data_IF_724825081466
#
_entry.id   IF_724825081466
#
_cell.length_a   1.000
_cell.length_b   1.000
_cell.length_c   1.000
_cell.angle_alpha   90.00
_cell.angle_beta   90.00
_cell.angle_gamma   90.00
#
_symmetry.space_group_name_H-M   'P 1'
#
loop_
_entity.id
_entity.type
_entity.pdbx_description
1 polymer ?
#
# COMPACT_ATOMS: atom_id res chain seq x y z
N UNK A 1 -14.12 20.40 12.73
CA UNK A 1 -13.26 20.37 10.92
C UNK A 1 -12.73 21.22 10.36
N UNK A 2 -11.70 21.11 9.82
CA UNK A 2 -10.90 21.65 9.19
C UNK A 2 -11.21 21.24 7.84
N UNK A 3 -11.57 22.76 7.20
CA UNK A 3 -11.67 22.19 5.88
C UNK A 3 -10.56 21.78 4.85
N UNK A 4 -10.82 20.88 4.06
CA UNK A 4 -9.82 20.55 3.11
C UNK A 4 -9.51 21.29 2.22
N UNK A 5 -7.96 21.75 3.03
CA UNK A 5 -7.03 22.68 2.03
C UNK A 5 -7.29 22.23 0.24
N UNK A 6 -8.05 22.38 -0.65
CA UNK A 6 -7.76 21.89 -1.94
C UNK A 6 -6.58 23.00 -2.18
N UNK A 7 -5.51 22.34 -2.61
CA UNK A 7 -4.18 23.03 -2.96
C UNK A 7 -4.86 23.92 -4.55
N UNK A 8 -4.13 24.91 -4.20
CA UNK A 8 -4.87 25.50 -5.74
C UNK A 8 -3.51 24.73 -6.41
N UNK A 9 -4.55 24.76 -8.05
CA UNK A 9 -3.60 23.61 -8.76
C UNK A 9 -2.22 24.00 -9.15
N UNK A 10 -0.90 23.51 -8.67
CA UNK A 10 0.32 24.02 -9.54
C UNK A 10 0.00 23.51 -10.87
N UNK A 11 0.18 25.07 -11.66
CA UNK A 11 0.18 24.58 -13.17
C UNK A 11 -0.79 24.31 -13.92
N UNK A 12 -2.05 24.54 -13.55
CA UNK A 12 -3.04 24.11 -14.28
C UNK A 12 -3.45 22.76 -14.04
N UNK A 13 -2.87 21.56 -13.60
CA UNK A 13 -2.85 20.36 -13.66
C UNK A 13 -3.80 20.00 -12.62
N UNK A 14 -5.22 18.93 -12.35
CA UNK A 14 -5.57 18.65 -11.60
C UNK A 14 -5.17 17.09 -11.22
N UNK A 15 -4.63 16.83 -10.28
CA UNK A 15 -4.24 15.84 -9.85
C UNK A 15 -5.20 15.33 -8.61
N UNK A 16 -6.07 16.01 -7.94
CA UNK A 16 -6.93 15.61 -6.98
C UNK A 16 -7.31 14.25 -7.70
N UNK A 17 -7.81 13.53 -6.10
CA UNK A 17 -8.33 11.85 -6.50
C UNK A 17 -9.05 11.77 -5.19
N UNK A 18 -10.72 11.70 -4.79
CA UNK A 18 -10.97 10.76 -3.99
C UNK A 18 -11.60 9.51 -4.64
N UNK A 19 -10.52 9.04 -3.21
CA UNK A 19 -10.66 7.30 -3.15
C UNK A 19 -11.81 6.53 -2.48
N UNK A 20 -12.41 7.30 -1.49
CA UNK A 20 -13.82 7.02 -1.31
C UNK A 20 -15.00 7.69 -1.26
N UNK A 21 -15.30 7.80 -2.55
CA UNK A 21 -16.45 8.61 -3.00
C UNK A 21 -18.02 8.69 -2.83
N UNK A 22 -17.86 7.41 -2.20
CA UNK A 22 -19.29 6.78 -1.78
C UNK A 22 -19.58 6.66 0.07
N UNK A 23 -18.41 7.03 0.75
CA UNK A 23 -17.93 7.11 1.76
C UNK A 23 -18.43 8.74 2.40
N UNK A 24 -19.38 8.49 3.53
CA UNK A 24 -19.28 10.08 4.03
C UNK A 24 -18.29 10.70 4.39
N UNK A 25 -17.11 10.25 4.33
CA UNK A 25 -15.87 10.87 5.29
C UNK A 25 -15.06 11.44 4.06
N UNK A 26 -15.40 10.84 2.64
CA UNK A 26 -14.36 10.94 1.66
C UNK A 26 -13.07 10.38 1.75
N UNK A 27 -12.28 10.03 0.83
CA UNK A 27 -10.07 10.07 0.61
C UNK A 27 -9.97 11.15 0.06
N UNK A 28 -9.84 12.15 0.45
CA UNK A 28 -9.17 13.23 -0.83
C UNK A 28 -7.99 12.95 -0.67
N UNK A 29 -7.00 12.90 -1.71
CA UNK A 29 -6.21 13.12 -1.63
C UNK A 29 -5.62 14.65 -2.83
N UNK A 30 -4.56 15.20 -2.69
CA UNK A 30 -4.06 16.12 -3.38
C UNK A 30 -3.04 15.76 -4.99
N UNK A 31 -2.85 14.46 -5.02
CA UNK A 31 -2.36 13.85 -5.94
C UNK A 31 -2.23 12.45 -5.72
N UNK A 32 -2.04 11.87 -6.90
CA UNK A 32 -2.24 10.23 -6.68
C UNK A 32 -1.27 9.78 -6.44
N UNK A 33 -0.17 9.72 -5.91
CA UNK A 33 1.05 9.40 -5.22
C UNK A 33 1.18 9.44 -3.94
N UNK A 34 1.51 8.16 -3.17
CA UNK A 34 1.47 7.75 -1.88
C UNK A 34 2.79 7.16 -1.97
N UNK A 35 3.37 6.62 -0.71
CA UNK A 35 4.16 5.72 -0.38
C UNK A 35 3.47 4.57 0.65
N UNK A 36 3.92 3.28 0.60
CA UNK A 36 3.61 2.18 0.25
C UNK A 36 3.84 1.81 1.70
N UNK A 37 2.72 1.05 2.52
CA UNK A 37 3.23 0.64 3.78
C UNK A 37 4.07 -0.41 3.91
N UNK A 38 5.12 -0.85 4.90
CA UNK A 38 6.43 -1.09 5.50
C UNK A 38 7.63 -0.80 5.18
N UNK A 39 7.37 0.76 3.95
CA UNK A 39 8.48 1.19 3.27
C UNK A 39 8.41 2.77 3.69
N UNK A 40 7.71 3.07 4.41
CA UNK A 40 8.21 4.85 4.99
C UNK A 40 9.33 4.95 5.86
N UNK A 41 10.23 5.40 4.89
CA UNK A 41 11.38 5.71 6.17
C UNK A 41 12.36 4.27 5.92
N UNK A 42 13.23 3.86 7.07
CA UNK A 42 14.42 3.11 7.22
C UNK A 42 13.59 2.38 7.68
N UNK A 43 12.30 2.06 8.58
CA UNK A 43 12.34 1.55 9.57
C UNK A 43 10.27 0.83 9.57
N UNK A 44 9.67 1.74 8.45
CA UNK A 44 8.28 1.79 8.02
C UNK A 44 7.53 3.02 8.76
N UNK A 45 8.28 3.40 9.61
CA UNK A 45 7.84 4.13 10.85
C UNK A 45 8.25 6.01 10.53
N UNK A 46 9.03 5.94 9.40
CA UNK A 46 9.38 7.54 9.64
C UNK A 46 10.87 8.25 9.21
N UNK A 47 11.53 6.73 10.23
CA UNK A 47 12.94 7.25 10.48
C UNK A 47 13.63 7.75 8.94
N UNK A 48 14.30 8.73 9.12
CA UNK A 48 15.08 8.87 7.58
C UNK A 48 14.34 9.84 6.88
N UNK A 49 13.40 10.78 7.43
CA UNK A 49 12.80 11.39 6.42
C UNK A 49 13.15 12.56 7.43
N UNK A 50 13.39 14.05 6.59
CA UNK A 50 14.27 15.59 6.77
C UNK A 50 12.85 16.03 6.51
N UNK A 51 13.65 17.31 7.23
CA UNK A 51 12.40 18.96 7.07
C UNK A 51 12.40 18.77 5.65
N UNK A 52 13.56 18.85 5.01
CA UNK A 52 13.27 18.91 3.43
C UNK A 52 12.14 17.85 2.84
N UNK A 53 11.75 17.06 3.03
CA UNK A 53 11.00 15.98 2.96
C UNK A 53 9.55 16.21 3.10
N UNK A 54 9.18 17.36 2.52
CA UNK A 54 7.46 17.55 3.38
C UNK A 54 6.56 16.36 2.63
N UNK A 55 6.01 15.94 3.45
CA UNK A 55 5.39 14.77 2.89
C UNK A 55 4.07 15.22 2.52
N UNK A 56 3.17 16.65 2.57
CA UNK A 56 2.49 17.10 2.39
C UNK A 56 2.36 17.67 0.77
N UNK A 57 3.17 17.32 0.33
CA UNK A 57 3.21 17.39 -1.53
C UNK A 57 2.95 16.13 -1.72
N UNK A 58 3.11 14.74 -0.89
CA UNK A 58 2.46 13.48 -1.41
C UNK A 58 1.17 13.03 -1.51
N UNK A 59 0.18 12.77 -2.19
CA UNK A 59 -1.25 12.25 -1.91
C UNK A 59 -1.71 11.72 -0.71
N UNK A 60 -0.92 10.69 -0.02
CA UNK A 60 -0.47 9.73 1.48
C UNK A 60 0.33 9.21 1.59
N UNK A 61 0.52 8.85 3.21
CA UNK A 61 1.47 7.75 3.58
C UNK A 61 0.84 6.66 3.98
N UNK A 62 1.24 5.51 3.92
CA UNK A 62 1.05 4.38 4.69
C UNK A 62 1.85 3.87 5.37
N UNK A 63 2.17 4.05 6.47
CA UNK A 63 3.10 3.58 7.98
C UNK A 63 3.07 1.80 7.59
N UNK A 64 3.54 1.43 8.92
CA UNK A 64 3.86 -0.13 8.76
C UNK A 64 2.54 -0.20 9.22
N UNK A 65 2.35 -1.70 8.51
CA UNK A 65 0.67 -2.55 9.11
C UNK A 65 1.05 -3.07 10.40
N UNK A 66 0.35 -2.98 11.06
CA UNK A 66 0.13 -3.27 12.80
C UNK A 66 -0.64 -4.63 12.88
N UNK A 67 -0.24 -5.16 13.97
CA UNK A 67 -1.30 -6.52 13.71
C UNK A 67 -1.92 -6.61 15.49
N UNK A 68 -2.52 -6.93 15.89
CA UNK A 68 -3.27 -7.58 16.92
C UNK A 68 -2.31 -7.49 18.13
N UNK A 69 -1.64 -8.59 18.22
CA UNK A 69 -0.41 -8.33 19.12
C UNK A 69 0.89 -7.97 18.48
N UNK A 70 2.01 -7.66 19.34
CA UNK A 70 3.27 -7.43 18.76
C UNK A 70 3.65 -8.84 18.17
N UNK A 71 4.55 -8.42 17.41
CA UNK A 71 5.33 -9.34 16.38
C UNK A 71 7.22 -8.90 16.07
N UNK A 72 7.75 -9.93 16.87
CA UNK A 72 9.63 -9.76 16.28
C UNK A 72 10.06 -9.96 15.01
N UNK A 73 9.25 -10.47 13.83
CA UNK A 73 9.44 -10.93 12.42
C UNK A 73 9.88 -11.97 12.60
N UNK A 74 10.40 -12.37 11.47
CA UNK A 74 10.85 -13.57 11.01
C UNK A 74 12.61 -13.42 11.12
N UNK A 75 12.92 -15.02 11.02
CA UNK A 75 14.86 -14.87 11.46
C UNK A 75 15.21 -14.29 10.08
N UNK A 76 16.48 -13.65 10.36
CA UNK A 76 17.43 -12.52 9.30
C UNK A 76 17.91 -13.82 8.36
N UNK A 77 18.47 -13.50 7.17
CA UNK A 77 18.34 -12.14 6.92
C UNK A 77 16.56 -11.91 6.14
N UNK A 78 16.37 -11.10 6.35
CA UNK A 78 14.51 -10.73 6.28
C UNK A 78 14.62 -9.80 4.59
N UNK A 79 15.85 -9.63 4.13
CA UNK A 79 15.22 -8.92 2.90
C UNK A 79 16.78 -9.36 2.08
N UNK A 80 16.43 -9.22 0.67
CA UNK A 80 17.51 -9.52 -0.31
C UNK A 80 17.91 -8.31 -1.12
N UNK A 81 18.23 -7.60 -1.84
CA UNK A 81 19.83 -8.02 -1.57
C UNK A 81 19.64 -7.11 -0.87
N UNK A 82 21.33 -7.02 0.51
CA UNK A 82 21.39 -6.25 1.71
C UNK A 82 21.16 -5.01 1.27
N UNK A 83 21.41 -4.91 0.16
CA UNK A 83 21.34 -2.95 -0.25
C UNK A 83 20.72 -3.16 -1.61
N UNK A 84 19.27 -2.43 -1.36
CA UNK A 84 18.48 -2.30 -2.85
C UNK A 84 19.53 -1.33 -3.51
N UNK A 85 19.63 -0.22 -3.38
CA UNK A 85 20.51 1.31 -3.75
C UNK A 85 21.76 0.37 -4.12
N UNK A 86 23.00 -0.34 -3.68
CA UNK A 86 23.86 -0.82 -4.74
C UNK A 86 23.06 -1.86 -5.59
N UNK A 87 22.13 -2.37 -5.58
CA UNK A 87 21.52 -3.44 -6.57
C UNK A 87 20.93 -2.62 -7.65
N UNK A 88 20.06 -1.47 -7.39
CA UNK A 88 19.67 -0.81 -8.51
C UNK A 88 20.58 -0.04 -9.45
N UNK A 89 21.48 0.73 -8.46
CA UNK A 89 22.88 1.01 -9.39
C UNK A 89 24.07 -0.13 -10.40
N UNK A 90 23.68 -1.31 -10.06
CA UNK A 90 24.22 -2.18 -10.48
C UNK A 90 23.56 -3.23 -11.50
N UNK A 91 21.76 -2.50 -12.00
CA UNK A 91 21.50 -3.89 -12.43
C UNK A 91 20.46 -4.49 -12.33
N UNK A 92 20.96 -5.06 -10.81
CA UNK A 92 19.77 -6.18 -10.00
C UNK A 92 18.66 -5.36 -9.50
N UNK A 93 17.45 -5.74 -9.98
CA UNK A 93 16.17 -5.31 -9.71
C UNK A 93 15.51 -6.61 -8.67
N UNK A 94 16.01 -7.41 -8.56
CA UNK A 94 14.96 -8.91 -7.87
C UNK A 94 15.42 -8.45 -6.17
N UNK A 95 14.17 -8.11 -5.64
CA UNK A 95 14.00 -7.56 -4.52
C UNK A 95 13.01 -8.52 -3.41
N UNK A 96 13.52 -9.16 -2.55
CA UNK A 96 12.50 -9.82 -1.83
C UNK A 96 12.64 -9.33 -0.82
N UNK A 97 11.57 -9.77 0.40
CA UNK A 97 11.68 -9.51 1.44
C UNK A 97 10.77 -10.52 2.00
N UNK A 98 10.93 -10.57 3.39
CA UNK A 98 10.39 -11.72 4.57
C UNK A 98 10.31 -11.02 5.45
N UNK A 99 9.91 -9.67 6.54
CA UNK A 99 9.92 -9.07 6.85
C UNK A 99 9.02 -9.97 8.85
N UNK A 100 8.60 -10.47 8.12
CA UNK A 100 7.24 -11.12 9.12
C UNK A 100 6.26 -10.31 10.23
N UNK A 101 5.96 -9.14 9.95
CA UNK A 101 5.25 -8.08 10.26
C UNK A 101 5.93 -7.38 11.33
N UNK A 102 7.13 -7.31 11.76
CA UNK A 102 7.61 -6.92 12.76
C UNK A 102 6.85 -5.31 13.14
N UNK A 103 6.10 -5.23 14.33
CA UNK A 103 5.69 -4.33 14.74
C UNK A 103 5.13 -4.43 16.13
N UNK A 104 4.67 -3.13 16.91
CA UNK A 104 4.25 -3.41 18.60
C UNK A 104 2.84 -3.65 18.78
N UNK A 105 2.09 -4.27 17.86
CA UNK A 105 0.80 -4.51 18.19
C UNK A 105 0.05 -3.17 18.27
N UNK A 106 -1.22 -3.45 17.83
CA UNK A 106 -1.92 -2.28 17.26
C UNK A 106 -2.35 -1.41 18.69
N UNK A 107 -2.60 -2.21 20.01
CA UNK A 107 -2.54 -1.02 20.85
C UNK A 107 -1.69 -0.05 21.59
N UNK A 108 -0.44 -0.32 21.28
CA UNK A 108 0.69 0.08 21.56
C UNK A 108 0.59 1.03 20.62
N UNK A 109 0.22 0.73 19.31
CA UNK A 109 0.27 2.06 18.12
C UNK A 109 -0.55 3.08 18.39
N UNK A 110 -2.12 2.49 18.63
CA UNK A 110 -2.69 3.52 19.44
C UNK A 110 -2.48 4.68 20.18
N UNK A 111 -1.88 3.94 21.03
CA UNK A 111 -1.45 5.03 22.03
C UNK A 111 -0.10 6.14 21.83
N UNK A 112 0.58 5.10 21.36
CA UNK A 112 2.18 5.83 21.43
C UNK A 112 2.73 5.80 19.59
N UNK A 113 2.26 5.45 19.06
CA UNK A 113 2.24 5.76 17.49
C UNK A 113 1.64 6.39 16.57
N UNK A 114 0.72 6.53 16.73
CA UNK A 114 -0.95 7.21 15.50
C UNK A 114 -0.47 8.69 15.82
N UNK A 115 -0.90 8.81 16.89
CA UNK A 115 -0.92 10.54 17.59
C UNK A 115 0.53 11.31 17.25
N UNK A 116 1.28 10.44 17.07
CA UNK A 116 2.90 11.29 16.40
C UNK A 116 2.61 11.68 14.78
N UNK A 117 1.62 10.91 14.39
CA UNK A 117 0.96 11.38 12.93
C UNK A 117 0.68 12.68 12.52
N UNK A 118 0.33 13.10 13.65
CA UNK A 118 -0.43 14.63 13.06
C UNK A 118 0.19 15.55 13.42
N UNK A 119 1.73 15.36 13.28
CA UNK A 119 3.12 16.42 13.07
C UNK A 119 3.63 16.34 11.89
N UNK A 120 3.01 15.24 11.09
CA UNK A 120 2.91 14.97 9.58
C UNK A 120 1.90 16.08 8.88
N UNK A 121 2.14 17.00 8.20
CA UNK A 121 1.77 17.55 7.27
C UNK A 121 1.07 16.64 6.07
N UNK A 122 0.45 15.46 5.83
CA UNK A 122 0.05 14.37 5.37
C UNK A 122 -0.80 13.65 5.37
N UNK A 123 -1.61 13.46 4.79
CA UNK A 123 -2.42 12.16 4.53
C UNK A 123 -2.02 11.03 5.29
N UNK A 124 -2.36 10.47 5.95
CA UNK A 124 -1.71 9.00 6.40
C UNK A 124 -2.93 7.84 6.46
N UNK A 125 -2.74 6.89 6.65
CA UNK A 125 -3.48 5.62 6.35
C UNK A 125 -3.10 4.51 7.54
N UNK A 126 -4.21 4.28 8.21
CA UNK A 126 -3.69 3.06 8.87
C UNK A 126 -4.14 2.03 8.25
N UNK A 127 -2.30 1.21 8.40
CA UNK A 127 -2.59 -0.30 7.58
C UNK A 127 -2.86 -1.25 8.82
N UNK A 128 -3.17 -2.15 9.08
CA UNK A 128 -3.04 -3.52 9.60
C UNK A 128 -3.41 -4.83 9.29
N UNK A 129 -3.42 -6.08 9.79
CA UNK A 129 -3.55 -7.37 8.93
C UNK A 129 -3.56 -8.01 10.78
N UNK A 130 -4.55 -9.07 10.60
CA UNK A 130 -4.95 -10.31 11.45
C UNK A 130 -5.10 -11.48 11.44
N UNK A 131 -4.67 -12.48 11.84
CA UNK A 131 -5.15 -13.39 11.69
C UNK A 131 -6.33 -14.92 11.75
N UNK A 132 -7.01 -13.52 12.32
CA UNK A 132 -8.53 -14.06 12.42
C UNK A 132 -9.93 -13.00 12.04
N UNK A 133 -11.11 -13.43 11.48
CA UNK A 133 -11.99 -12.35 11.44
C UNK A 133 -12.72 -11.06 13.04
N UNK A 134 -12.28 -11.92 14.21
CA UNK A 134 -13.12 -11.24 15.08
C UNK A 134 -11.54 -10.41 15.56
N UNK A 135 -10.35 -10.90 15.23
CA UNK A 135 -9.59 -9.71 15.69
C UNK A 135 -9.25 -8.60 14.61
N UNK A 136 -9.89 -9.10 13.92
CA UNK A 136 -9.91 -8.20 12.42
C UNK A 136 -11.19 -6.48 12.82
N UNK A 137 -12.28 -7.08 13.47
CA UNK A 137 -13.13 -6.15 14.16
C UNK A 137 -12.88 -5.86 15.22
N UNK A 138 -12.43 -6.21 16.33
CA UNK A 138 -11.40 -6.02 17.53
C UNK A 138 -10.58 -4.44 17.01
N UNK A 139 -9.70 -4.65 16.44
CA UNK A 139 -8.97 -4.02 15.70
C UNK A 139 -9.23 -2.83 15.07
N UNK A 140 -10.34 -2.81 14.38
CA UNK A 140 -11.14 -1.77 13.82
C UNK A 140 -11.64 -0.87 15.08
N UNK A 141 -12.30 -1.88 15.77
CA UNK A 141 -13.24 -0.72 16.75
C UNK A 141 -12.07 -0.03 18.09
N UNK A 142 -10.94 -0.45 18.01
CA UNK A 142 -9.89 0.33 18.21
C UNK A 142 -9.49 1.79 17.43
N UNK A 143 -9.38 0.71 16.41
CA UNK A 143 -8.90 2.17 15.38
C UNK A 143 -10.12 3.61 15.31
N UNK A 144 -11.55 3.24 15.33
CA UNK A 144 -11.93 4.04 15.32
C UNK A 144 -11.62 5.09 16.70
N UNK A 145 -11.21 4.70 17.43
CA UNK A 145 -10.95 5.64 18.78
C UNK A 145 -9.71 6.19 18.69
N UNK A 146 -9.18 5.86 17.93
CA UNK A 146 -7.63 6.36 17.32
C UNK A 146 -7.72 8.12 16.30
N UNK A 147 -6.40 8.31 16.38
CA UNK A 147 -5.90 9.78 16.01
C UNK A 147 -4.90 9.37 15.01
N UNK A 148 -4.40 10.91 14.20
CA UNK A 148 -3.32 10.54 12.99
C UNK A 148 -3.53 9.73 11.76
N UNK A 149 -4.52 9.55 11.25
CA UNK A 149 -5.05 8.82 10.20
C UNK A 149 -6.32 9.45 9.69
N UNK A 150 -6.71 8.70 8.37
CA UNK A 150 -7.95 9.27 7.77
C UNK A 150 -8.67 7.78 6.64
N UNK A 151 -7.98 6.79 6.94
CA UNK A 151 -8.89 5.51 6.44
C UNK A 151 -7.93 4.62 7.11
N UNK A 152 -8.14 3.36 6.73
CA UNK A 152 -7.92 1.83 7.23
C UNK A 152 -7.72 1.57 5.82
N UNK A 153 -6.04 0.62 5.76
CA UNK A 153 -5.82 -0.02 4.36
C UNK A 153 -5.73 -0.86 5.48
N UNK A 154 -6.29 -2.26 5.13
CA UNK A 154 -6.72 -3.29 5.68
C UNK A 154 -5.66 -4.77 4.79
N UNK A 155 -4.75 -5.15 5.38
CA UNK A 155 -3.57 -5.85 4.51
C UNK A 155 -4.36 -7.38 4.23
N UNK A 156 -4.94 -7.92 3.48
CA UNK A 156 -5.53 -9.26 3.44
C UNK A 156 -4.35 -10.32 3.11
N UNK A 157 -3.15 -9.82 3.01
CA UNK A 157 -1.93 -11.00 2.53
C UNK A 157 -1.63 -11.70 3.17
N UNK A 158 -2.00 -12.00 4.75
CA UNK A 158 -1.57 -12.70 5.71
C UNK A 158 -2.52 -14.10 5.85
N UNK A 159 -1.55 -15.18 6.45
CA UNK A 159 -2.29 -16.69 6.98
C UNK A 159 -3.20 -16.22 7.78
N UNK A 160 -4.77 -16.87 7.23
CA UNK A 160 -5.07 -17.12 7.92
C UNK A 160 -5.46 -18.50 9.09
N UNK A 161 -5.19 -18.51 10.18
CA UNK A 161 -4.67 -19.62 11.39
C UNK A 161 -5.89 -20.39 11.19
N UNK A 162 -7.46 -20.56 10.84
CA UNK A 162 -8.16 -21.02 11.19
C UNK A 162 -8.05 -22.25 10.43
N UNK A 163 -7.87 -22.09 8.95
CA UNK A 163 -7.58 -23.62 8.34
C UNK A 163 -5.84 -23.44 7.15
N UNK A 164 -5.28 -22.30 7.63
CA UNK A 164 -3.91 -22.70 6.84
C UNK A 164 -3.74 -21.32 5.39
N UNK A 165 -4.99 -21.35 5.28
CA UNK A 165 -5.04 -20.41 4.38
C UNK A 165 -5.01 -18.79 3.58
N UNK A 166 -4.95 -18.60 3.01
CA UNK A 166 -4.76 -16.45 3.19
C UNK A 166 -5.74 -15.96 2.97
N UNK A 167 -5.96 -14.83 4.04
CA UNK A 167 -7.33 -14.13 4.14
C UNK A 167 -8.12 -13.87 2.20
N UNK A 168 -6.75 -13.22 1.98
CA UNK A 168 -6.92 -13.02 0.47
C UNK A 168 -7.33 -13.77 -0.74
N UNK A 169 -7.08 -14.96 -0.66
CA UNK A 169 -7.40 -16.23 -1.56
C UNK A 169 -8.59 -16.63 -1.73
N UNK A 170 -9.24 -16.62 -0.99
CA UNK A 170 -10.72 -16.64 -0.82
C UNK A 170 -11.64 -15.44 -0.94
N UNK A 171 -12.62 -15.51 -1.76
CA UNK A 171 -13.50 -14.50 -1.72
C UNK A 171 -14.22 -14.30 -0.54
N UNK A 172 -14.71 -15.66 -0.17
CA UNK A 172 -15.55 -15.81 1.00
C UNK A 172 -14.45 -14.81 2.56
N UNK A 173 -13.54 -15.68 2.53
CA UNK A 173 -12.70 -15.21 4.02
C UNK A 173 -12.04 -13.39 3.58
N UNK A 174 -11.83 -12.95 2.38
CA UNK A 174 -11.96 -11.67 2.18
C UNK A 174 -13.54 -10.76 2.11
N UNK A 175 -14.67 -11.40 2.48
CA UNK A 175 -15.82 -10.80 2.39
C UNK A 175 -15.94 -10.40 4.04
N UNK A 176 -15.40 -11.88 4.89
CA UNK A 176 -15.63 -12.07 6.44
C UNK A 176 -14.79 -11.09 7.13
N UNK A 177 -13.60 -11.08 6.51
CA UNK A 177 -12.75 -10.01 7.08
C UNK A 177 -12.81 -8.47 7.29
N UNK A 178 -13.49 -8.51 5.51
CA UNK A 178 -13.83 -6.47 5.19
C UNK A 178 -15.31 -6.34 5.97
N UNK A 179 -16.37 -7.24 6.23
CA UNK A 179 -17.44 -7.31 7.13
C UNK A 179 -17.29 -6.68 7.98
N UNK A 180 -15.96 -7.60 9.04
CA UNK A 180 -16.18 -7.59 10.66
C UNK A 180 -15.18 -5.77 10.81
N UNK A 181 -14.36 -5.19 9.86
CA UNK A 181 -13.57 -4.31 9.93
C UNK A 181 -14.75 -3.21 9.77
N UNK A 182 -15.52 -3.12 8.77
CA UNK A 182 -16.88 -2.03 8.00
C UNK A 182 -17.75 -1.85 9.55
N UNK A 183 -18.13 -3.14 10.23
CA UNK A 183 -19.23 -3.14 11.45
C UNK A 183 -18.74 -2.38 12.33
N UNK A 184 -17.56 -1.98 12.38
CA UNK A 184 -16.27 -1.63 13.63
C UNK A 184 -16.06 0.00 13.64
N UNK A 185 -16.38 0.37 12.14
CA UNK A 185 -15.77 2.17 12.07
C UNK A 185 -16.63 2.22 10.90
N UNK A 186 -16.13 4.20 10.67
CA UNK A 186 -17.30 4.76 9.86
C UNK A 186 -16.08 5.12 8.93
N UNK A 187 -14.87 5.20 9.01
CA UNK A 187 -13.68 5.43 8.24
C UNK A 187 -13.60 4.76 6.89
N UNK A 188 -13.12 5.25 5.94
CA UNK A 188 -12.72 4.86 5.07
C UNK A 188 -11.81 3.25 4.79
N UNK A 189 -12.29 2.42 4.22
CA UNK A 189 -11.76 1.06 4.31
C UNK A 189 -10.88 0.97 2.76
N UNK A 190 -9.86 0.57 2.94
CA UNK A 190 -8.96 0.49 1.60
C UNK A 190 -8.92 -1.11 1.79
N UNK A 191 -8.73 -2.46 0.60
CA UNK A 191 -8.82 -3.57 0.95
C UNK A 191 -7.44 -3.94 -0.01
N UNK A 192 -6.42 -4.09 0.42
CA UNK A 192 -4.81 -4.64 -0.44
C UNK A 192 -5.03 -6.19 0.08
N UNK A 193 -4.61 -6.32 -1.60
CA UNK A 193 -5.23 -7.72 -2.45
C UNK A 193 -3.86 -8.51 -2.31
N UNK A 194 -3.72 -9.77 -2.43
CA UNK A 194 -2.60 -10.37 -2.41
C UNK A 194 -2.83 -10.80 -4.46
N UNK A 195 -1.81 -10.74 -4.82
CA UNK A 195 -1.67 -11.45 -6.78
C UNK A 195 -1.69 -12.83 -7.20
N UNK A 196 -1.39 -13.81 -6.15
CA UNK A 196 -1.05 -15.01 -5.96
C UNK A 196 -2.77 -15.41 -5.63
N UNK A 197 -3.97 -15.39 -6.78
CA UNK A 197 -4.96 -16.00 -6.34
C UNK A 197 -5.29 -16.43 -7.86
N UNK A 198 -6.40 -17.34 -8.25
CA UNK A 198 -6.94 -18.10 -9.19
C UNK A 198 -7.51 -16.76 -10.31
N UNK A 199 -8.26 -15.48 -9.68
CA UNK A 199 -9.22 -15.12 -10.08
C UNK A 199 -8.98 -13.72 -9.09
N UNK A 200 -8.39 -12.70 -9.69
CA UNK A 200 -8.33 -11.18 -8.54
C UNK A 200 -9.85 -10.72 -8.62
N UNK A 201 -10.72 -11.03 -9.74
CA UNK A 201 -11.50 -10.28 -9.79
C UNK A 201 -13.09 -10.37 -8.91
N UNK A 202 -12.88 -12.08 -9.07
CA UNK A 202 -13.97 -12.71 -7.35
C UNK A 202 -13.58 -12.15 -6.26
N UNK A 203 -12.22 -11.97 -5.99
CA UNK A 203 -11.67 -11.64 -4.49
C UNK A 203 -12.47 -9.88 -4.37
N UNK A 204 -11.51 -8.88 -5.35
CA UNK A 204 -12.02 -7.99 -5.37
C UNK A 204 -13.46 -7.43 -5.54
N UNK A 205 -14.34 -8.07 -6.12
CA UNK A 205 -15.79 -8.26 -5.85
C UNK A 205 -15.99 -8.49 -4.57
N UNK A 206 -15.56 -9.24 -3.88
CA UNK A 206 -15.75 -9.59 -2.59
C UNK A 206 -15.51 -8.77 -1.32
N UNK A 207 -14.47 -7.91 -1.86
CA UNK A 207 -14.02 -6.70 -0.94
C UNK A 207 -14.70 -5.83 -0.66
N UNK A 208 -15.27 -5.37 -1.65
CA UNK A 208 -15.92 -4.06 -2.42
C UNK A 208 -17.68 -4.41 -1.90
N UNK A 209 -17.97 -5.84 -2.03
CA UNK A 209 -19.24 -6.10 -1.78
C UNK A 209 -19.71 -6.27 -0.13
N UNK A 210 -18.26 -6.34 0.33
CA UNK A 210 -18.53 -6.76 2.14
C UNK A 210 -18.36 -5.08 2.63
N UNK A 211 -17.99 -4.11 1.75
CA UNK A 211 -17.85 -2.30 2.37
C UNK A 211 -16.96 -1.87 2.55
N UNK A 212 -16.17 -2.76 1.76
CA UNK A 212 -14.53 -2.09 1.29
C UNK A 212 -14.82 -0.59 0.27
N UNK A 213 -14.12 0.20 0.32
CA UNK A 213 -14.64 1.86 -0.44
C UNK A 213 -13.38 2.17 -1.69
N UNK A 214 -12.43 1.30 -1.60
CA UNK A 214 -11.09 1.20 -2.95
C UNK A 214 -10.64 -0.30 -2.41
N UNK A 215 -9.38 -0.38 -3.53
CA UNK A 215 -9.01 -1.66 -3.88
C UNK A 215 -7.06 -1.00 -3.76
N UNK A 216 -6.43 -1.61 -2.75
CA UNK A 216 -5.02 -1.65 -2.78
C UNK A 216 -4.36 -2.70 -4.04
N UNK A 217 -3.97 -2.99 -5.60
CA UNK A 217 -3.66 -3.51 -6.37
C UNK A 217 -2.47 -3.72 -6.33
N UNK A 218 -1.22 -4.40 -5.85
CA UNK A 218 -0.94 -5.71 -5.30
C UNK A 218 0.19 -5.81 -4.49
N UNK A 219 -0.25 -6.56 -3.43
CA UNK A 219 0.90 -7.13 -2.28
C UNK A 219 1.89 -7.79 -3.31
N UNK A 220 2.89 -8.23 -2.31
CA UNK A 220 3.79 -8.80 -2.81
C UNK A 220 3.63 -10.63 -3.35
N UNK A 221 4.61 -11.52 -4.41
CA UNK A 221 4.38 -12.40 -4.49
C UNK A 221 5.18 -13.26 -4.24
N UNK A 222 5.25 -14.57 -3.27
CA UNK A 222 5.68 -15.46 -3.31
C UNK A 222 6.82 -15.98 -4.28
N UNK A 223 8.36 -15.81 -3.32
CA UNK A 223 9.39 -15.85 -4.64
C UNK A 223 10.92 -16.51 -3.61
N UNK A 224 11.74 -16.82 -4.28
CA UNK A 224 12.94 -17.34 -3.79
C UNK A 224 14.43 -17.26 -4.56
N UNK A 225 15.14 -17.05 -3.54
CA UNK A 225 16.52 -16.97 -4.38
C UNK A 225 17.03 -18.38 -3.50
N UNK A 226 18.06 -18.95 -4.57
CA UNK A 226 19.27 -19.83 -3.82
C UNK A 226 20.57 -18.99 -4.12
N UNK A 227 21.55 -19.06 -2.95
CA UNK A 227 22.64 -18.56 -3.45
C UNK A 227 23.45 -19.79 -3.80
N UNK A 228 24.02 -20.40 -5.03
CA UNK A 228 24.77 -21.10 -5.37
C UNK A 228 25.55 -21.58 -4.83
N UNK A 229 26.76 -20.96 -3.95
CA UNK A 229 27.50 -20.97 -3.22
C UNK A 229 27.58 -21.58 -2.17
N UNK A 230 26.63 -21.21 -0.94
CA UNK A 230 26.04 -21.69 0.03
C UNK A 230 25.29 -22.95 -0.14
N UNK A 231 24.35 -23.07 -1.70
CA UNK A 231 23.34 -23.78 -1.49
C UNK A 231 22.28 -23.77 -0.91
N UNK A 232 21.89 -22.51 0.02
CA UNK A 232 21.07 -22.16 0.90
C UNK A 232 20.17 -21.18 0.05
N UNK A 233 18.55 -21.16 0.67
CA UNK A 233 18.20 -19.78 0.58
C UNK A 233 18.86 -18.28 0.90
N UNK A 234 18.67 -17.44 0.37
CA UNK A 234 18.89 -16.06 0.37
C UNK A 234 18.72 -15.60 1.97
N UNK A 235 17.57 -15.71 1.84
CA UNK A 235 16.43 -15.08 3.22
C UNK A 235 16.14 -16.33 4.29
N UNK A 236 16.31 -15.97 5.53
CA UNK A 236 16.05 -16.77 6.86
C UNK A 236 15.24 -17.25 6.79
N UNK A 237 13.84 -16.60 6.63
CA UNK A 237 12.56 -17.15 6.23
C UNK A 237 12.59 -18.46 4.77
N UNK A 238 13.34 -18.52 4.27
CA UNK A 238 13.56 -19.73 2.64
C UNK A 238 13.28 -18.70 1.93
N UNK A 239 11.72 -18.74 2.01
CA UNK A 239 10.55 -17.75 0.80
C UNK A 239 10.74 -16.25 1.52
N UNK A 240 10.15 -15.59 0.39
CA UNK A 240 9.86 -14.26 0.54
C UNK A 240 8.92 -13.45 -0.73
N UNK A 241 8.52 -12.19 -0.52
CA UNK A 241 7.87 -11.55 -1.35
C UNK A 241 8.58 -10.58 -2.36
N UNK A 242 8.25 -10.87 -3.43
CA UNK A 242 9.26 -10.56 -4.50
C UNK A 242 8.39 -9.13 -4.91
N UNK A 243 9.25 -8.06 -4.75
CA UNK A 243 8.92 -6.59 -5.20
C UNK A 243 10.03 -5.56 -6.03
N UNK A 244 9.87 -4.85 -6.50
CA UNK A 244 10.95 -4.19 -7.52
C UNK A 244 9.79 -4.13 -9.11
N UNK A 245 10.72 -3.71 -9.64
CA UNK A 245 10.53 -3.90 -11.25
C UNK A 245 9.82 -5.67 -11.52
N UNK A 246 10.67 -6.52 -10.91
CA UNK A 246 9.99 -7.65 -11.87
C UNK A 246 8.26 -8.14 -11.40
N UNK A 247 7.62 -7.56 -9.86
CA UNK A 247 6.25 -7.63 -9.73
C UNK A 247 6.10 -6.65 -10.59
N UNK A 248 6.27 -5.49 -11.41
CA UNK A 248 5.29 -4.43 -12.24
C UNK A 248 4.51 -5.38 -13.46
N UNK A 249 4.98 -6.28 -14.11
CA UNK A 249 3.59 -6.35 -14.54
C UNK A 249 2.67 -7.34 -14.63
N UNK A 250 2.72 -7.88 -13.69
CA UNK A 250 2.08 -9.04 -13.15
C UNK A 250 0.68 -7.74 -12.01
N UNK A 251 1.49 -7.18 -11.56
CA UNK A 251 0.71 -6.26 -10.81
C UNK A 251 -0.56 -5.04 -11.72
N UNK A 252 0.30 -4.55 -12.89
CA UNK A 252 -0.49 -4.11 -14.02
C UNK A 252 -1.72 -4.49 -14.36
N UNK A 253 -1.31 -5.77 -15.08
CA UNK A 253 -2.06 -7.01 -15.56
C UNK A 253 -3.77 -6.92 -14.48
N UNK A 254 -3.28 -6.86 -13.12
CA UNK A 254 -4.22 -6.77 -11.96
C UNK A 254 -5.16 -5.83 -11.62
N UNK A 255 -4.55 -5.35 -11.93
CA UNK A 255 -4.90 -3.70 -11.97
C UNK A 255 -6.08 -3.82 -13.06
N UNK A 256 -5.61 -3.63 -14.28
CA UNK A 256 -6.49 -3.36 -15.59
C UNK A 256 -7.65 -5.04 -15.64
N UNK A 257 -7.62 -5.97 -15.16
CA UNK A 257 -8.37 -7.12 -14.79
C UNK A 257 -9.30 -6.50 -14.28
N UNK A 258 -9.10 -5.94 -12.67
CA UNK A 258 -10.04 -5.29 -12.02
C UNK A 258 -11.08 -3.95 -12.35
N UNK A 259 -10.07 -3.42 -12.86
CA UNK A 259 -10.56 -1.63 -13.64
C UNK A 259 -11.58 -1.85 -14.47
N UNK A 260 -11.46 -3.25 -15.79
CA UNK A 260 -12.34 -3.38 -16.68
C UNK A 260 -13.40 -4.31 -15.88
N UNK A 261 -13.86 -4.92 -14.86
CA UNK A 261 -14.81 -5.23 -14.14
C UNK A 261 -15.52 -5.16 -12.83
N UNK A 262 -14.84 -3.73 -12.63
CA UNK A 262 -15.10 -3.05 -11.43
C UNK A 262 -15.22 -1.49 -11.60
N UNK A 263 -16.41 -0.89 -11.48
CA UNK A 263 -15.86 0.41 -11.31
C UNK A 263 -15.82 1.23 -9.62
N UNK A 264 -14.67 1.21 -9.44
CA UNK A 264 -14.37 1.40 -8.09
C UNK A 264 -12.64 2.38 -8.00
N UNK A 265 -12.67 2.93 -7.30
CA UNK A 265 -11.23 3.43 -6.81
C UNK A 265 -10.19 2.46 -6.80
N UNK A 266 -8.99 2.31 -7.31
CA UNK A 266 -8.03 1.44 -7.36
C UNK A 266 -6.43 1.95 -7.65
N UNK A 267 -6.32 1.59 -6.45
CA UNK A 267 -4.52 1.97 -6.24
C UNK A 267 -3.42 0.95 -6.21
N UNK A 268 -3.04 1.28 -7.60
CA UNK A 268 -1.88 0.60 -8.28
C UNK A 268 -0.16 0.47 -7.66
N UNK A 269 0.17 -0.54 -7.24
CA UNK A 269 1.05 -0.69 -6.68
C UNK A 269 1.77 -2.02 -7.38
N UNK A 270 3.21 -1.88 -7.26
CA UNK A 270 4.24 -2.77 -7.72
C UNK A 270 5.07 -2.39 -8.62
N UNK A 271 6.51 -2.65 -8.42
CA UNK A 271 7.78 -1.90 -9.13
C UNK A 271 7.54 -0.74 -9.48
N UNK A 272 6.66 0.73 -9.64
CA UNK A 272 6.40 1.84 -9.64
C UNK A 272 7.99 2.70 -9.15
N UNK A 273 9.10 2.68 -10.05
CA UNK A 273 10.23 3.68 -10.26
C UNK A 273 10.46 4.96 -10.99
N UNK A 274 9.53 5.13 -11.89
CA UNK A 274 9.06 6.35 -12.54
C UNK A 274 8.04 7.26 -12.75
N UNK A 275 8.13 8.37 -12.92
CA UNK A 275 6.57 9.03 -13.36
C UNK A 275 5.61 8.18 -14.81
N UNK A 276 6.34 7.23 -15.44
CA UNK A 276 5.88 7.25 -17.16
C UNK A 276 5.25 5.67 -15.96
N UNK A 277 6.04 5.03 -15.25
CA UNK A 277 5.28 3.73 -14.48
C UNK A 277 4.56 4.05 -13.72
N UNK A 278 4.04 5.10 -13.04
CA UNK A 278 2.61 5.93 -12.36
C UNK A 278 1.48 5.90 -13.39
N UNK A 279 2.31 5.97 -14.89
CA UNK A 279 1.11 6.74 -15.72
C UNK A 279 0.88 5.22 -16.60
N UNK A 280 1.49 4.48 -16.14
CA UNK A 280 0.76 2.80 -16.91
C UNK A 280 -0.35 2.66 -15.91
N UNK A 281 -0.31 3.00 -14.52
CA UNK A 281 -1.03 2.24 -14.13
C UNK A 281 -2.35 2.93 -14.01
N UNK A 282 -2.12 4.32 -14.13
CA UNK A 282 -3.12 5.21 -14.28
C UNK A 282 -4.55 4.87 -15.65
N UNK A 283 -3.48 4.61 -16.85
CA UNK A 283 -4.18 3.67 -18.31
C UNK A 283 -4.31 3.13 -18.02
N UNK A 284 -4.11 2.03 -16.92
CA UNK A 284 -4.84 0.87 -16.68
C UNK A 284 -5.96 0.95 -15.75
N UNK A 285 -6.16 2.01 -15.23
CA UNK A 285 -7.63 2.03 -14.19
C UNK A 285 -7.46 2.28 -13.03
N UNK A 286 -5.85 2.67 -12.36
CA UNK A 286 -5.64 2.62 -11.06
C UNK A 286 -6.19 4.33 -11.33
N UNK A 287 -6.71 4.99 -10.04
CA UNK A 287 -6.95 6.17 -9.71
C UNK A 287 -5.73 6.97 -8.68
N UNK A 288 -4.99 6.01 -8.17
CA UNK A 288 -4.03 6.49 -7.68
C UNK A 288 -2.69 5.57 -7.59
N UNK A 289 -1.65 5.76 -6.67
CA UNK A 289 -0.37 4.96 -7.09
C UNK A 289 0.38 4.28 -5.76
N UNK A 290 0.57 3.88 -5.25
CA UNK A 290 1.76 3.18 -3.98
C UNK A 290 3.25 2.97 -4.33
N UNK A 291 4.04 3.89 -4.30
CA UNK A 291 5.52 3.54 -3.88
C UNK A 291 6.22 3.06 -3.33
N UNK A 292 7.08 1.40 -3.20
CA UNK A 292 7.47 0.62 -2.44
C UNK A 292 8.63 0.79 -2.32
N UNK A 293 9.35 -0.34 -3.15
CA UNK A 293 10.71 -0.46 -3.11
C UNK A 293 11.55 0.24 -3.93
N UNK A 294 11.28 1.60 -4.68
CA UNK A 294 11.74 2.91 -5.41
C UNK A 294 12.03 3.44 -3.72
N UNK A 295 11.61 3.65 -2.97
CA UNK A 295 11.72 4.55 -1.75
C UNK A 295 12.55 3.40 -0.36
N UNK A 296 13.24 2.51 -0.46
CA UNK A 296 13.81 1.46 -0.21
C UNK A 296 15.47 2.03 -1.24
N UNK A 297 15.33 2.31 -2.20
CA UNK A 297 16.53 2.83 -3.02
C UNK A 297 17.07 3.72 -3.08
N UNK A 298 16.12 4.69 -2.49
CA UNK A 298 15.99 6.07 -2.05
C UNK A 298 15.02 6.86 -1.57
N UNK A 299 14.46 7.49 -0.42
CA UNK A 299 13.77 8.08 0.42
C UNK A 299 13.04 9.38 -0.86
N UNK A 300 13.77 10.07 -1.30
CA UNK A 300 13.45 10.88 -2.13
C UNK A 300 12.64 10.40 -3.46
N UNK A 301 12.47 8.82 -3.66
CA UNK A 301 11.48 8.76 -4.76
C UNK A 301 10.03 9.09 -5.15
N UNK A 302 9.31 9.19 -4.06
CA UNK A 302 8.01 9.29 -4.01
C UNK A 302 7.78 10.68 -4.67
N UNK A 303 8.59 12.00 -4.40
CA UNK A 303 8.51 12.94 -4.81
C UNK A 303 8.93 13.17 -6.54
N UNK A 304 10.40 12.58 -6.70
CA UNK A 304 10.87 12.60 -8.08
C UNK A 304 9.82 11.93 -9.12
N UNK A 305 9.33 10.73 -8.31
CA UNK A 305 8.19 10.57 -9.47
C UNK A 305 6.92 10.92 -9.39
N UNK A 306 6.59 11.73 -8.56
CA UNK A 306 5.20 12.75 -8.18
C UNK A 306 5.54 13.80 -9.61
N UNK A 307 6.89 14.54 -10.07
CA UNK A 307 7.44 15.43 -10.90
C UNK A 307 7.42 15.30 -11.94
N UNK A 308 7.89 13.67 -12.00
CA UNK A 308 7.66 12.69 -13.84
C UNK A 308 6.23 12.53 -14.12
N UNK A 309 5.75 12.40 -13.22
CA UNK A 309 4.16 12.27 -13.46
C UNK A 309 3.53 13.97 -14.39
N UNK A 310 3.71 15.03 -13.32
CA UNK A 310 3.35 15.68 -14.07
C UNK A 310 3.93 16.15 -15.33
N UNK A 311 5.21 16.07 -15.20
CA UNK A 311 5.82 15.99 -16.81
C UNK A 311 5.48 15.87 -17.62
N UNK A 312 5.25 14.00 -17.12
CA UNK A 312 4.74 13.53 -18.12
C UNK A 312 3.25 13.90 -19.05
N UNK A 313 2.36 14.42 -17.70
CA UNK A 313 0.84 14.69 -17.90
C UNK A 313 0.92 15.96 -19.27
N UNK A 314 2.27 16.76 -18.70
CA UNK A 314 2.31 18.04 -19.73
C UNK A 314 2.84 17.35 -21.20
N UNK A 315 3.55 16.81 -21.30
CA UNK A 315 3.86 16.47 -22.85
C UNK A 315 3.11 15.85 -23.32
N UNK A 316 2.31 15.07 -22.70
CA UNK A 316 0.76 14.28 -22.97
C UNK A 316 -0.50 15.15 -23.75
N UNK A 317 -0.27 16.26 -23.27
CA UNK A 317 -1.48 17.03 -23.22
C UNK A 317 -2.80 16.55 -22.23
N UNK A 318 -2.26 15.80 -21.35
CA UNK A 318 -3.57 15.45 -19.81
C UNK A 318 -3.28 16.39 -18.83
N UNK A 319 -4.40 17.34 -18.49
CA UNK A 319 -4.57 17.95 -17.88
C UNK A 319 -5.09 17.83 -16.71
N UNK A 320 -6.23 16.80 -16.44
CA UNK A 320 -6.78 15.98 -15.58
C UNK A 320 -6.89 14.66 -15.39
N UNK A 321 -6.15 14.12 -14.65
CA UNK A 321 -6.38 12.02 -14.21
C UNK A 321 -7.69 11.60 -14.39
N UNK A 322 -8.75 12.35 -13.56
CA UNK A 322 -10.05 12.06 -13.78
C UNK A 322 -10.41 11.74 -15.31
N UNK A 323 -10.01 11.86 -16.32
CA UNK A 323 -10.60 11.92 -17.55
C UNK A 323 -9.62 10.56 -18.10
N UNK A 324 -8.93 9.91 -17.44
CA UNK A 324 -8.16 8.73 -18.42
C UNK A 324 -8.74 7.66 -18.02
N UNK A 325 -9.33 7.50 -16.46
CA UNK A 325 -9.59 6.49 -16.02
C UNK A 325 -11.67 6.16 -15.96
#
# INVERSE_FOLDING_TARGET
MRETNRSESVQGLDLAVDLAPNNPHHLWLSNPVMIASGTFGYDGYGRGITEDMDLGELGAVVPKTFTRLPREGNPEPQWFPKSYRKAWDTGDYLFLNAIGLTNPGIEAAMRDVTPGWDQWNATCILSFSSDTVAQFGEMAAMAAQGTGYRAIELNLSCPNVEDGSLFGHSPASTAQAVAAVRANTDLPVLAKLAPNVPNIVEIARAAIDSGADALTICNTVPAMRIDTQTRQPVLGNITGGLSGEGLRPISLNLVYQVSDALDVPIIGVGGIFSGEHAAEYILAGASAVQIGSANLVGLSAPWRILAELQDWMKHSGVTNLRGLT
#
